data_IF_566366950865
#
_entry.id   IF_566366950865
#
_cell.length_a   1.000
_cell.length_b   1.000
_cell.length_c   1.000
_cell.angle_alpha   90.00
_cell.angle_beta   90.00
_cell.angle_gamma   90.00
#
_symmetry.space_group_name_H-M   'P 1'
#
loop_
_entity.id
_entity.type
_entity.pdbx_description
1 polymer ?
#
# COMPACT_ATOMS: atom_id res chain seq x y z
N UNK A 1 -41.01 23.60 -1.40
CA UNK A 1 -40.07 24.63 -2.04
C UNK A 1 -39.14 23.82 -2.47
N UNK A 2 -39.02 22.98 -3.98
CA UNK A 2 -37.89 22.83 -4.28
C UNK A 2 -36.55 23.62 -4.27
N UNK A 3 -35.52 23.71 -3.94
CA UNK A 3 -34.56 24.62 -4.10
C UNK A 3 -33.48 23.91 -5.47
N UNK A 4 -33.39 24.75 -6.81
CA UNK A 4 -33.03 24.88 -7.38
C UNK A 4 -31.78 24.30 -7.33
N UNK A 5 -31.40 23.01 -7.30
CA UNK A 5 -30.24 22.38 -7.42
C UNK A 5 -29.20 22.84 -8.15
N UNK A 6 -28.52 24.03 -8.48
CA UNK A 6 -27.33 24.81 -8.99
C UNK A 6 -25.86 24.18 -8.30
N UNK A 7 -25.14 23.47 -8.92
CA UNK A 7 -24.23 23.18 -8.47
C UNK A 7 -23.35 24.32 -8.31
N UNK A 8 -22.87 24.82 -7.28
CA UNK A 8 -22.33 25.96 -6.68
C UNK A 8 -20.65 25.30 -6.18
N UNK A 9 -20.28 24.88 -7.33
CA UNK A 9 -18.16 24.16 -7.40
C UNK A 9 -17.59 25.49 -6.35
N UNK A 10 -18.03 27.05 -6.24
CA UNK A 10 -17.12 27.75 -6.34
C UNK A 10 -16.55 28.00 -4.73
N UNK A 11 -17.52 27.27 -3.63
CA UNK A 11 -17.00 26.98 -2.27
C UNK A 11 -16.13 26.21 -2.10
N UNK A 12 -15.92 24.93 -2.64
CA UNK A 12 -15.28 23.90 -2.66
C UNK A 12 -13.53 24.52 -2.75
N UNK A 13 -13.46 25.12 -3.90
CA UNK A 13 -12.28 25.77 -4.31
C UNK A 13 -11.99 26.71 -3.63
N UNK A 14 -12.79 27.40 -2.59
CA UNK A 14 -11.44 28.69 -1.65
C UNK A 14 -11.19 27.89 -0.39
N UNK A 15 -11.38 26.62 0.08
CA UNK A 15 -11.05 25.97 1.08
C UNK A 15 -9.40 24.87 0.28
N UNK A 16 -9.36 24.49 -0.63
CA UNK A 16 -7.94 23.77 -1.25
C UNK A 16 -7.47 24.31 -2.29
N UNK A 17 -6.09 24.08 -2.23
CA UNK A 17 -5.02 24.39 -3.38
C UNK A 17 -5.90 23.70 -4.75
N UNK A 18 -5.91 24.80 -5.95
CA UNK A 18 -6.30 24.63 -7.09
C UNK A 18 -6.11 23.30 -7.99
N UNK A 19 -5.00 22.88 -7.68
CA UNK A 19 -4.01 21.31 -8.59
C UNK A 19 -5.25 20.41 -7.78
N UNK A 20 -5.26 20.48 -6.07
CA UNK A 20 -5.95 19.36 -5.76
C UNK A 20 -7.38 19.68 -5.77
N UNK A 21 -8.20 20.66 -5.83
CA UNK A 21 -9.50 20.76 -6.19
C UNK A 21 -10.03 20.33 -7.86
N UNK A 22 -8.90 20.62 -8.63
CA UNK A 22 -8.73 20.13 -9.97
C UNK A 22 -8.55 18.33 -9.96
N UNK A 23 -7.87 17.79 -9.22
CA UNK A 23 -7.52 16.26 -9.09
C UNK A 23 -8.56 15.83 -8.45
N UNK A 24 -9.16 16.23 -7.12
CA UNK A 24 -10.18 15.52 -7.10
C UNK A 24 -11.72 15.85 -7.47
N UNK A 25 -11.62 17.17 -8.49
CA UNK A 25 -13.01 16.85 -9.12
C UNK A 25 -13.32 16.40 -10.49
N UNK A 26 -12.03 15.86 -10.69
CA UNK A 26 -11.56 14.56 -12.25
C UNK A 26 -12.30 13.67 -11.82
N UNK A 27 -11.34 13.08 -10.39
CA UNK A 27 -12.16 11.59 -10.14
C UNK A 27 -13.94 11.68 -9.24
N UNK A 28 -14.49 12.97 -9.16
CA UNK A 28 -15.93 12.93 -8.74
C UNK A 28 -16.51 12.82 -10.46
N UNK A 29 -16.21 13.24 -11.02
CA UNK A 29 -16.83 13.27 -12.24
C UNK A 29 -16.52 11.75 -13.13
N UNK A 30 -15.50 11.42 -13.14
CA UNK A 30 -15.17 9.76 -13.64
C UNK A 30 -15.59 8.88 -12.52
N UNK A 31 -16.13 9.02 -11.30
CA UNK A 31 -16.45 8.37 -10.20
C UNK A 31 -18.41 8.35 -10.66
N UNK A 32 -18.71 10.01 -10.93
CA UNK A 32 -19.91 9.31 -11.19
C UNK A 32 -20.53 8.86 -12.46
N UNK A 33 -19.41 8.94 -13.62
CA UNK A 33 -19.86 8.14 -15.00
C UNK A 33 -19.54 6.55 -14.71
N UNK A 34 -19.02 5.73 -14.18
CA UNK A 34 -19.09 4.70 -13.58
C UNK A 34 -19.48 3.80 -12.84
N UNK A 35 -21.10 4.77 -11.93
CA UNK A 35 -21.85 4.18 -10.85
C UNK A 35 -22.91 4.19 -11.61
N UNK A 36 -24.00 3.23 -11.50
CA UNK A 36 -25.13 2.88 -12.54
C UNK A 36 -26.11 2.92 -11.41
N UNK A 37 -27.15 3.64 -11.50
CA UNK A 37 -28.24 3.69 -10.57
C UNK A 37 -29.32 2.44 -10.03
N UNK A 38 -28.99 1.06 -11.27
CA UNK A 38 -28.67 0.08 -10.65
C UNK A 38 -27.92 -0.47 -9.65
N UNK A 39 -27.23 -0.30 -9.45
CA UNK A 39 -26.43 -0.77 -8.42
C UNK A 39 -24.97 -1.53 -9.08
N UNK A 40 -25.05 -1.66 -10.70
CA UNK A 40 -23.81 -2.20 -11.12
C UNK A 40 -22.76 -1.21 -11.31
N UNK A 41 -21.49 -1.70 -11.40
CA UNK A 41 -20.63 -0.93 -11.80
C UNK A 41 -19.71 -1.05 -13.46
N UNK A 42 -19.54 0.46 -13.71
CA UNK A 42 -18.61 0.08 -15.05
C UNK A 42 -17.22 -0.45 -15.35
N UNK A 43 -16.73 -1.46 -14.65
CA UNK A 43 -15.43 -2.16 -13.98
C UNK A 43 -14.37 -1.62 -16.09
N UNK A 44 -15.22 -2.04 -17.09
CA UNK A 44 -14.14 -1.77 -18.18
C UNK A 44 -13.67 -0.52 -18.11
N UNK A 45 -14.48 0.50 -17.79
CA UNK A 45 -14.43 2.01 -17.79
C UNK A 45 -13.60 2.27 -16.75
N UNK A 46 -13.74 2.11 -15.57
CA UNK A 46 -12.79 2.05 -14.50
C UNK A 46 -11.56 2.29 -14.77
N UNK A 47 -11.07 0.78 -15.32
CA UNK A 47 -9.91 -0.06 -15.20
C UNK A 47 -9.13 1.09 -16.85
N UNK A 48 -9.87 1.69 -17.79
CA UNK A 48 -9.60 2.30 -18.82
C UNK A 48 -9.13 3.60 -18.05
N UNK A 49 -9.91 4.68 -17.59
CA UNK A 49 -9.83 5.65 -17.05
C UNK A 49 -8.65 5.60 -15.48
N UNK A 50 -8.49 4.67 -14.86
CA UNK A 50 -7.61 4.18 -13.77
C UNK A 50 -6.13 4.66 -14.71
N UNK A 51 -5.32 5.31 -14.55
CA UNK A 51 -4.06 5.83 -15.50
C UNK A 51 -3.29 4.68 -14.52
N UNK A 52 -2.44 3.31 -15.00
CA UNK A 52 -1.88 2.59 -14.01
C UNK A 52 -0.59 3.10 -14.65
N UNK A 53 0.82 2.67 -13.12
CA UNK A 53 2.07 2.67 -13.25
C UNK A 53 2.74 1.13 -13.51
N UNK A 54 3.60 0.54 -14.47
CA UNK A 54 3.85 -0.38 -13.76
C UNK A 54 4.83 -0.16 -12.85
N UNK A 55 5.30 -1.37 -11.93
CA UNK A 55 6.12 -1.82 -11.12
C UNK A 55 7.88 -1.12 -11.87
N UNK A 56 9.08 -0.96 -11.05
CA UNK A 56 9.77 -0.40 -11.38
C UNK A 56 10.99 -0.67 -10.83
N UNK A 57 11.51 -1.67 -11.36
CA UNK A 57 12.85 -2.36 -11.00
C UNK A 57 14.02 -1.25 -10.54
N UNK A 58 14.03 -0.53 -11.93
CA UNK A 58 15.58 0.49 -11.68
C UNK A 58 14.75 1.62 -10.65
N UNK A 59 15.97 1.55 -9.83
CA UNK A 59 15.25 2.63 -8.44
C UNK A 59 15.48 4.07 -9.23
N UNK A 60 14.21 4.96 -8.39
CA UNK A 60 13.90 6.12 -8.67
C UNK A 60 13.86 6.56 -7.24
N UNK A 61 14.53 7.76 -7.24
CA UNK A 61 14.78 8.59 -5.62
C UNK A 61 15.64 7.13 -4.65
N UNK A 62 16.10 6.11 -5.59
CA UNK A 62 16.70 5.29 -4.39
C UNK A 62 15.08 4.40 -3.54
N UNK A 63 14.32 4.24 -4.48
CA UNK A 63 13.45 3.42 -4.25
C UNK A 63 12.85 2.80 -5.72
N UNK A 64 12.90 0.97 -5.29
CA UNK A 64 12.31 0.05 -6.67
C UNK A 64 11.53 -0.27 -6.04
N UNK A 65 10.74 -0.77 -6.87
CA UNK A 65 9.45 -1.94 -6.68
C UNK A 65 9.06 -2.81 -7.72
N UNK A 66 8.54 -3.94 -7.53
CA UNK A 66 7.86 -5.19 -8.12
C UNK A 66 6.60 -5.89 -7.46
N UNK A 67 5.80 -6.33 -8.35
CA UNK A 67 4.67 -7.25 -8.39
C UNK A 67 5.24 -8.18 -7.61
N UNK A 68 4.53 -9.07 -6.54
CA UNK A 68 4.41 -10.17 -6.03
C UNK A 68 2.94 -11.05 -6.24
N UNK A 69 3.05 -11.90 -7.28
CA UNK A 69 1.80 -12.34 -7.23
C UNK A 69 1.46 -13.81 -6.27
N UNK A 70 0.51 -13.80 -5.36
CA UNK A 70 -0.10 -15.07 -4.72
C UNK A 70 -0.20 -15.84 -5.67
N UNK A 71 -0.20 -17.30 -5.81
CA UNK A 71 -0.46 -17.81 -7.05
C UNK A 71 -1.66 -19.11 -6.39
N UNK A 72 -1.83 -19.57 -5.17
CA UNK A 72 -2.72 -19.67 -4.72
C UNK A 72 -4.20 -19.05 -4.23
N UNK A 73 -4.01 -17.63 -3.96
CA UNK A 73 -4.85 -16.93 -4.04
C UNK A 73 -5.31 -16.12 -5.33
N UNK A 74 -4.15 -15.88 -6.45
CA UNK A 74 -4.04 -15.17 -7.35
C UNK A 74 -3.94 -13.56 -6.51
N UNK A 75 -3.93 -13.39 -5.39
CA UNK A 75 -3.78 -11.94 -4.87
C UNK A 75 -1.89 -10.73 -5.45
N UNK A 76 -2.14 -10.38 -5.97
CA UNK A 76 -1.28 -9.31 -6.45
C UNK A 76 -0.79 -8.27 -5.19
N UNK A 77 0.17 -8.22 -5.38
CA UNK A 77 0.65 -7.07 -4.13
C UNK A 77 2.19 -6.30 -4.70
N UNK A 78 2.02 -5.13 -4.70
CA UNK A 78 3.17 -4.18 -4.91
C UNK A 78 4.33 -3.84 -3.98
N UNK A 79 4.98 -4.62 -3.67
CA UNK A 79 6.63 -4.52 -3.07
C UNK A 79 7.31 -3.25 -3.62
N UNK A 80 7.87 -2.61 -2.37
CA UNK A 80 8.35 -1.27 -2.81
C UNK A 80 9.80 -1.23 -1.25
N UNK A 81 10.78 -1.17 -2.21
CA UNK A 81 12.11 -1.70 -1.15
C UNK A 81 12.95 -0.57 -1.33
N UNK A 82 14.09 -0.17 -0.01
CA UNK A 82 15.23 0.87 -0.27
C UNK A 82 16.19 0.06 -1.59
N UNK A 83 16.74 0.92 -2.09
CA UNK A 83 17.89 0.57 -3.17
C UNK A 83 18.93 0.81 -2.05
N UNK A 84 20.06 -0.10 -2.01
CA UNK A 84 21.43 -0.74 -0.34
C UNK A 84 21.89 0.76 -1.43
N UNK A 85 21.90 1.44 -2.25
CA UNK A 85 22.93 2.23 -3.06
C UNK A 85 22.97 3.58 -1.97
N UNK A 86 22.18 3.83 -1.13
CA UNK A 86 22.05 4.66 -0.50
C UNK A 86 22.86 4.42 0.85
N UNK A 87 23.03 2.92 1.41
CA UNK A 87 23.84 2.54 2.36
C UNK A 87 25.46 2.37 1.84
N UNK A 88 26.00 2.30 0.99
CA UNK A 88 27.14 2.31 0.33
C UNK A 88 27.53 3.56 -0.16
N UNK A 89 26.85 4.41 0.04
CA UNK A 89 27.08 6.09 -0.68
C UNK A 89 28.09 6.82 0.64
N UNK A 90 28.49 6.14 1.71
CA UNK A 90 29.45 6.66 2.62
C UNK A 90 30.95 6.19 2.94
N UNK A 91 30.74 4.99 1.63
CA UNK A 91 32.47 4.07 1.41
C UNK A 91 32.56 4.47 0.07
N UNK A 92 31.75 4.01 -0.87
CA UNK A 92 32.27 3.93 -2.47
C UNK A 92 31.56 5.40 -3.28
N UNK A 93 33.22 6.60 -3.06
CA UNK A 93 33.18 7.36 -4.04
C UNK A 93 34.04 6.31 -4.98
N UNK A 94 33.73 5.56 -6.06
CA UNK A 94 34.01 5.43 -7.36
C UNK A 94 33.52 4.06 -8.19
N UNK A 95 33.52 4.17 -8.94
CA UNK A 95 33.65 3.20 -10.59
C UNK A 95 32.02 2.92 -10.87
N UNK A 96 31.31 3.52 -12.13
CA UNK A 96 30.61 2.79 -12.71
C UNK A 96 30.94 1.48 -13.61
N UNK A 97 30.00 0.53 -13.13
CA UNK A 97 30.15 -0.73 -14.30
C UNK A 97 28.14 -1.36 -13.74
N UNK A 98 27.32 -1.21 -14.42
CA UNK A 98 26.16 -2.10 -14.70
C UNK A 98 25.53 -2.85 -13.32
N UNK A 99 25.19 -2.12 -12.34
CA UNK A 99 24.41 -2.80 -11.14
C UNK A 99 23.75 -3.96 -11.06
N UNK A 100 24.24 -5.01 -10.62
CA UNK A 100 23.63 -6.31 -10.52
C UNK A 100 22.39 -6.39 -10.25
N UNK A 101 21.36 -7.94 -11.28
CA UNK A 101 20.53 -8.14 -11.08
C UNK A 101 20.00 -7.56 -9.57
N UNK A 102 19.21 -6.89 -9.23
CA UNK A 102 18.22 -6.76 -8.41
C UNK A 102 17.81 -8.08 -7.63
N UNK A 103 18.52 -8.34 -6.72
CA UNK A 103 17.73 -9.52 -6.02
C UNK A 103 16.58 -9.11 -5.63
N UNK A 104 14.90 -9.25 -6.22
CA UNK A 104 14.12 -9.06 -5.40
C UNK A 104 13.56 -9.68 -4.17
N UNK A 105 14.03 -10.89 -3.71
CA UNK A 105 14.01 -11.34 -2.46
C UNK A 105 15.39 -12.14 -1.46
N UNK A 106 16.39 -11.27 -1.77
CA UNK A 106 17.39 -11.10 -0.97
C UNK A 106 16.39 -10.61 0.30
N UNK A 107 17.07 -10.80 2.03
CA UNK A 107 16.89 -10.35 3.10
C UNK A 107 17.21 -9.30 3.05
N UNK A 108 16.78 -7.96 3.45
CA UNK A 108 17.11 -6.49 3.31
C UNK A 108 18.78 -5.55 4.35
N UNK A 109 18.79 -6.93 5.50
CA UNK A 109 19.83 -7.08 6.33
C UNK A 109 19.96 -8.04 6.89
N UNK A 110 21.12 -9.24 7.28
CA UNK A 110 21.38 -10.11 8.20
C UNK A 110 21.46 -9.80 9.65
N UNK A 111 21.49 -8.39 10.28
CA UNK A 111 21.87 -7.78 10.99
C UNK A 111 20.71 -7.01 12.13
N UNK A 112 19.44 -6.62 11.48
CA UNK A 112 18.87 -5.55 11.91
C UNK A 112 17.34 -6.09 11.34
N UNK A 113 16.40 -5.69 12.32
CA UNK A 113 14.87 -5.74 12.43
C UNK A 113 14.53 -4.42 10.94
N UNK A 114 13.68 -5.18 9.50
CA UNK A 114 13.45 -4.05 9.25
C UNK A 114 11.74 -3.68 9.00
N UNK A 115 11.77 -2.29 9.77
CA UNK A 115 10.14 -2.31 9.72
C UNK A 115 9.58 -2.31 8.36
N UNK A 116 8.21 -2.47 8.30
CA UNK A 116 7.56 -2.67 7.04
C UNK A 116 6.00 -2.36 7.72
N UNK A 117 5.31 -1.35 6.19
CA UNK A 117 3.76 -1.23 5.97
C UNK A 117 3.11 -2.16 5.07
N UNK A 118 1.73 -2.65 5.56
CA UNK A 118 1.15 -3.13 4.96
C UNK A 118 0.12 -2.05 4.80
N UNK A 119 -0.36 -1.74 3.10
CA UNK A 119 -0.97 -0.57 2.32
C UNK A 119 -1.92 -1.12 1.69
N UNK A 120 -3.48 -0.60 2.43
CA UNK A 120 -4.48 -0.82 1.82
C UNK A 120 -4.83 0.20 0.70
N UNK A 121 -5.32 0.44 -0.59
CA UNK A 121 -5.61 1.56 -1.29
C UNK A 121 -6.89 2.15 -1.07
N UNK A 122 -7.56 3.09 -1.03
CA UNK A 122 -8.73 3.67 -0.55
C UNK A 122 -9.74 3.57 -1.90
N UNK A 123 -10.41 4.17 -2.30
CA UNK A 123 -11.46 4.05 -3.40
C UNK A 123 -13.04 3.55 -3.05
N UNK A 124 -13.34 3.54 -1.70
CA UNK A 124 -14.89 3.25 -1.46
C UNK A 124 -14.48 1.51 -1.49
N UNK A 125 -13.75 0.23 -1.71
CA UNK A 125 -13.98 -0.36 -2.04
C UNK A 125 -13.91 -1.28 -3.30
N UNK A 126 -14.04 0.09 -4.11
CA UNK A 126 -14.65 0.02 -5.25
C UNK A 126 -13.38 0.21 -6.38
N UNK A 127 -12.73 1.58 -6.60
CA UNK A 127 -11.84 2.15 -7.38
C UNK A 127 -10.33 2.28 -6.85
N UNK A 128 -9.27 2.17 -7.96
CA UNK A 128 -8.35 2.17 -7.54
C UNK A 128 -8.05 0.55 -7.66
N UNK A 129 -6.37 0.91 -7.61
CA UNK A 129 -5.20 -0.32 -7.64
C UNK A 129 -4.21 0.06 -6.66
N UNK A 130 -3.19 -0.95 -6.26
CA UNK A 130 -2.08 -0.78 -5.98
C UNK A 130 -1.12 -0.05 -7.19
N UNK A 131 -1.31 -0.50 -8.33
CA UNK A 131 -0.84 0.34 -9.59
C UNK A 131 -1.37 1.45 -9.61
N UNK A 132 -2.31 2.95 -9.11
CA UNK A 132 -2.52 3.74 -9.43
C UNK A 132 -1.36 4.79 -9.00
N UNK A 133 -1.46 5.76 -9.49
CA UNK A 133 -0.36 6.87 -9.41
C UNK A 133 -0.17 8.05 -7.96
N UNK A 134 -1.28 7.96 -7.69
CA UNK A 134 -1.92 8.14 -6.30
C UNK A 134 -1.38 7.63 -5.12
N UNK A 135 -1.56 6.19 -5.27
CA UNK A 135 -1.16 5.46 -3.92
C UNK A 135 0.16 4.80 -4.21
N UNK A 136 0.49 4.70 -5.47
CA UNK A 136 2.33 4.33 -5.82
C UNK A 136 2.85 5.33 -5.18
N UNK A 137 2.86 6.91 -5.55
CA UNK A 137 3.58 8.03 -5.27
C UNK A 137 3.17 7.88 -3.58
N UNK A 138 1.80 7.30 -2.67
CA UNK A 138 1.88 7.58 -1.32
C UNK A 138 3.02 6.58 -1.02
N UNK A 139 2.88 5.90 -1.23
CA UNK A 139 3.94 4.45 -0.86
C UNK A 139 5.10 4.70 -0.46
N UNK A 140 5.59 5.69 -1.92
CA UNK A 140 7.09 6.03 -1.88
C UNK A 140 7.28 7.39 -0.95
N UNK A 141 5.89 8.01 -1.17
CA UNK A 141 6.40 8.74 -0.11
C UNK A 141 6.92 8.75 1.83
N UNK A 142 5.76 7.34 1.60
CA UNK A 142 5.73 6.66 3.02
C UNK A 142 7.18 6.20 3.59
N UNK A 143 8.07 5.19 2.47
CA UNK A 143 9.22 4.76 2.45
C UNK A 143 10.16 6.03 2.53
N UNK A 144 10.25 7.11 2.67
CA UNK A 144 11.06 8.42 2.67
C UNK A 144 10.83 9.07 3.89
N UNK A 145 9.56 8.83 4.44
CA UNK A 145 9.33 9.49 5.70
C UNK A 145 9.82 8.52 6.95
N UNK A 146 9.82 7.51 6.59
CA UNK A 146 9.78 6.53 7.88
C UNK A 146 11.46 5.47 7.30
N UNK A 147 12.05 6.55 7.14
CA UNK A 147 13.62 6.00 7.04
C UNK A 147 14.27 4.97 6.20
N UNK A 148 13.54 4.25 4.98
CA UNK A 148 13.57 3.62 4.28
C UNK A 148 13.03 1.64 4.31
N UNK A 149 11.88 2.23 5.63
CA UNK A 149 11.05 1.09 5.41
C UNK A 149 10.22 0.29 4.33
N UNK A 150 10.40 -0.99 4.45
CA UNK A 150 9.10 -1.77 3.12
C UNK A 150 8.04 -1.34 3.08
N UNK A 151 7.05 -0.89 1.78
CA UNK A 151 5.63 -0.85 1.88
C UNK A 151 4.95 -2.00 0.77
N UNK A 152 4.65 -2.74 1.48
CA UNK A 152 3.70 -3.62 0.94
C UNK A 152 2.41 -3.07 0.51
N UNK A 153 1.32 -2.85 -1.15
CA UNK A 153 0.77 -2.20 -1.31
C UNK A 153 -0.15 -3.24 -1.80
N UNK A 154 -0.99 -3.88 -1.01
CA UNK A 154 -2.25 -4.67 -1.65
C UNK A 154 -3.37 -4.47 -2.65
N UNK A 155 -3.26 -5.22 -3.64
CA UNK A 155 -4.04 -4.69 -4.72
C UNK A 155 -5.46 -6.26 -4.26
N UNK A 156 -6.04 -5.78 -3.18
CA UNK A 156 -7.28 -6.52 -3.36
C UNK A 156 -8.24 -6.07 -4.27
N UNK A 157 -9.41 -7.51 -3.44
CA UNK A 157 -10.37 -7.40 -4.44
C UNK A 157 -11.60 -6.07 -4.28
N UNK A 158 -12.34 -5.89 -5.40
CA UNK A 158 -13.32 -4.85 -5.10
C UNK A 158 -14.68 -5.19 -5.85
N UNK A 159 -15.45 -4.43 -4.68
CA UNK A 159 -16.66 -4.32 -5.25
C UNK A 159 -17.26 -4.07 -6.29
N UNK A 160 -18.06 -3.52 -7.02
CA UNK A 160 -19.21 -4.85 -6.79
C UNK A 160 -19.60 -5.97 -6.69
N UNK A 161 -18.00 -6.60 -7.73
CA UNK A 161 -17.87 -7.83 -8.14
C UNK A 161 -18.11 -9.10 -7.25
N UNK A 162 -16.67 -8.09 -6.14
CA UNK A 162 -16.24 -9.12 -4.88
C UNK A 162 -16.53 -8.57 -3.71
N UNK A 163 -17.81 -8.93 -3.02
CA UNK A 163 -18.10 -7.58 -2.14
C UNK A 163 -17.92 -8.40 -0.55
N UNK A 164 -18.06 -7.88 0.42
CA UNK A 164 -17.48 -8.23 1.83
C UNK A 164 -17.61 -10.00 2.02
N UNK A 165 -17.05 -10.68 2.54
CA UNK A 165 -15.94 -9.82 2.92
C UNK A 165 -14.50 -9.62 2.69
N UNK A 166 -14.66 -10.02 0.57
CA UNK A 166 -13.13 -10.37 0.24
C UNK A 166 -12.21 -9.30 0.21
N UNK A 167 -12.08 -7.97 0.51
CA UNK A 167 -11.09 -7.47 0.41
C UNK A 167 -10.15 -7.92 2.32
N UNK A 168 -11.07 -7.97 3.20
CA UNK A 168 -10.80 -8.23 4.31
C UNK A 168 -10.15 -9.58 4.11
N UNK A 169 -10.81 -10.90 3.43
CA UNK A 169 -9.66 -11.99 3.61
C UNK A 169 -8.25 -11.76 2.64
N UNK A 170 -8.41 -10.81 1.31
CA UNK A 170 -7.20 -10.53 1.16
C UNK A 170 -6.21 -9.89 1.68
N UNK A 171 -6.94 -8.71 2.79
CA UNK A 171 -5.95 -8.57 4.03
C UNK A 171 -4.90 -9.10 4.43
N UNK A 172 -6.03 -10.06 4.97
CA UNK A 172 -5.13 -11.07 5.93
C UNK A 172 -4.36 -11.90 5.43
N UNK A 173 -4.59 -12.55 4.01
CA UNK A 173 -4.00 -13.18 3.40
C UNK A 173 -2.60 -12.48 2.96
N UNK A 174 -2.56 -11.26 2.70
CA UNK A 174 -1.17 -10.38 2.74
C UNK A 174 -0.55 -10.52 3.69
N UNK A 175 -0.93 -9.49 4.79
CA UNK A 175 -0.70 -9.57 6.08
C UNK A 175 0.00 -10.75 6.61
N UNK A 176 -0.52 -12.24 6.39
CA UNK A 176 0.07 -14.19 6.30
C UNK A 176 1.11 -14.21 5.39
N UNK A 177 1.40 -13.70 4.82
CA UNK A 177 2.47 -14.07 3.24
C UNK A 177 3.48 -12.93 3.77
N UNK A 178 3.13 -11.48 3.99
CA UNK A 178 4.36 -10.41 5.10
C UNK A 178 4.83 -11.69 6.13
N UNK A 179 4.35 -11.90 7.28
CA UNK A 179 4.90 -12.62 8.16
C UNK A 179 5.46 -13.92 7.90
N UNK A 180 5.22 -14.75 6.97
CA UNK A 180 6.18 -15.55 6.59
C UNK A 180 7.29 -15.31 5.55
N UNK A 181 7.59 -14.31 5.28
CA UNK A 181 8.99 -13.69 4.88
C UNK A 181 10.48 -13.13 5.87
N UNK A 182 10.88 -14.74 5.49
CA UNK A 182 12.54 -14.31 6.12
C UNK A 182 13.05 -12.43 5.68
N UNK A 183 12.34 -11.81 5.08
CA UNK A 183 13.23 -10.47 4.70
C UNK A 183 13.03 -9.67 5.35
N UNK A 184 12.29 -9.99 6.15
CA UNK A 184 12.15 -9.20 7.56
C UNK A 184 12.82 -9.09 8.89
N UNK A 185 13.00 -10.44 9.32
CA UNK A 185 13.53 -10.68 10.26
C UNK A 185 15.62 -10.98 10.07
N UNK A 186 16.15 -10.80 11.43
CA UNK A 186 17.45 -10.86 11.12
C UNK A 186 17.44 -12.06 12.50
N UNK A 187 18.99 -12.60 11.97
CA UNK A 187 19.00 -13.56 12.96
C UNK A 187 19.84 -12.62 13.93
N UNK A 188 20.03 -13.54 15.62
CA UNK A 188 20.58 -13.58 16.41
C UNK A 188 19.94 -12.42 17.37
N UNK A 189 19.42 -12.71 18.03
CA UNK A 189 18.57 -11.26 19.25
C UNK A 189 17.86 -11.89 19.96
N UNK A 190 17.43 -13.69 20.49
CA UNK A 190 16.57 -14.12 21.15
C UNK A 190 16.46 -13.22 22.71
N UNK A 191 15.03 -12.69 22.96
CA UNK A 191 14.18 -12.25 23.73
C UNK A 191 12.76 -13.13 23.31
N UNK A 192 12.75 -14.08 24.52
CA UNK A 192 11.70 -14.78 24.91
C UNK A 192 10.21 -13.80 25.07
N UNK A 193 9.03 -13.81 24.49
CA UNK A 193 7.69 -13.86 25.25
C UNK A 193 7.47 -14.67 26.12
N UNK A 194 7.32 -14.61 27.42
CA UNK A 194 6.66 -15.36 28.05
C UNK A 194 5.20 -15.16 28.32
N UNK A 195 4.57 -16.39 28.25
CA UNK A 195 3.10 -17.00 28.20
C UNK A 195 2.46 -16.78 29.80
N UNK A 196 3.49 -16.57 30.96
CA UNK A 196 2.86 -17.15 31.90
C UNK A 196 2.16 -15.81 32.49
N UNK A 197 1.86 -14.48 32.39
CA UNK A 197 0.91 -14.01 33.14
C UNK A 197 -0.23 -14.09 31.81
N UNK A 198 -1.71 -14.74 32.83
CA UNK A 198 -2.81 -14.55 32.39
C UNK A 198 -3.76 -12.93 32.47
N UNK A 199 -3.27 -12.31 31.46
CA UNK A 199 -3.88 -10.73 30.97
C UNK A 199 -4.06 -11.00 29.85
N UNK A 200 -4.96 -11.54 29.41
CA UNK A 200 -6.26 -11.42 28.02
C UNK A 200 -5.57 -10.53 27.23
N UNK A 201 -3.98 -10.70 26.33
CA UNK A 201 -4.25 -9.35 25.75
C UNK A 201 -5.53 -8.77 24.57
N UNK A 202 -5.79 -7.64 25.03
CA UNK A 202 -6.76 -6.76 24.43
C UNK A 202 -6.70 -7.14 22.80
N UNK A 203 -7.55 -7.22 21.76
CA UNK A 203 -7.80 -7.38 20.63
C UNK A 203 -7.10 -5.66 20.42
N UNK A 204 -6.29 -6.10 18.65
CA UNK A 204 -6.06 -4.37 18.22
C UNK A 204 -7.19 -4.15 17.76
N UNK A 205 -7.96 -2.91 18.74
CA UNK A 205 -8.81 -2.09 18.58
C UNK A 205 -9.19 -1.60 16.95
N UNK A 206 -9.65 -2.04 16.29
CA UNK A 206 -9.92 -1.88 14.96
C UNK A 206 -10.98 -0.67 15.10
N UNK A 207 -10.43 0.12 15.26
CA UNK A 207 -10.82 1.97 15.08
C UNK A 207 -11.38 1.95 13.81
N UNK A 208 -12.68 2.17 14.25
CA UNK A 208 -13.43 2.72 12.81
C UNK A 208 -13.36 3.61 12.33
N UNK A 209 -12.34 3.88 11.46
CA UNK A 209 -11.49 5.19 11.11
C UNK A 209 -11.85 5.94 9.89
N UNK A 210 -13.19 6.63 9.77
CA UNK A 210 -13.88 7.38 9.67
C UNK A 210 -13.94 7.33 7.72
N UNK A 211 -15.15 8.40 7.88
CA UNK A 211 -16.04 8.18 6.17
C UNK A 211 -15.32 8.67 5.20
N UNK A 212 -13.92 8.59 5.13
CA UNK A 212 -13.08 9.81 4.08
C UNK A 212 -12.15 9.04 3.49
N UNK A 213 -12.59 7.92 2.39
CA UNK A 213 -11.90 7.63 1.80
C UNK A 213 -10.65 7.59 0.85
N UNK A 214 -9.78 7.35 1.98
CA UNK A 214 -8.13 7.42 2.18
C UNK A 214 -7.39 6.02 2.55
N UNK A 215 -6.59 5.61 1.92
CA UNK A 215 -5.77 4.33 2.04
C UNK A 215 -5.75 4.16 3.77
N UNK A 216 -6.00 2.55 4.40
CA UNK A 216 -5.39 2.29 5.21
C UNK A 216 -4.25 2.10 5.36
N UNK A 217 -3.44 2.35 6.52
CA UNK A 217 -2.89 1.62 7.02
C UNK A 217 -2.38 0.83 8.34
N UNK A 218 -2.55 -0.28 7.93
CA UNK A 218 -2.32 -1.13 9.45
C UNK A 218 -0.93 -2.05 9.50
N UNK A 219 -0.33 -1.07 10.66
CA UNK A 219 0.51 -1.46 11.07
C UNK A 219 2.29 -1.17 11.30
N UNK A 220 2.65 -0.61 11.88
CA UNK A 220 4.46 -0.57 11.88
C UNK A 220 4.43 -1.42 12.97
N UNK A 221 5.10 -2.33 12.53
CA UNK A 221 5.19 -4.14 13.21
C UNK A 221 6.84 -4.61 13.20
N UNK A 222 7.28 -5.14 14.24
CA UNK A 222 8.67 -5.17 14.28
C UNK A 222 8.31 -6.78 14.87
N UNK A 223 8.54 -7.55 13.41
CA UNK A 223 8.06 -8.78 13.72
C UNK A 223 9.35 -9.78 13.77
N UNK A 224 9.78 -10.36 14.80
CA UNK A 224 10.34 -11.27 15.21
C UNK A 224 9.49 -12.49 16.14
N UNK A 225 9.16 -13.72 15.14
CA UNK A 225 8.36 -15.04 16.01
C UNK A 225 9.32 -15.94 16.56
N UNK A 226 9.39 -16.68 16.96
CA UNK A 226 9.85 -17.75 17.99
C UNK A 226 9.46 -18.80 17.51
N UNK A 227 10.37 -19.87 17.08
CA UNK A 227 9.76 -21.55 16.69
C UNK A 227 11.22 -22.27 16.59
N UNK A 228 11.34 -23.20 17.78
CA UNK A 228 12.99 -23.63 17.74
C UNK A 228 13.60 -23.83 18.99
#
# INVERSE_FOLDING_TARGET
MAGDNKVNLNESKRVVPLNIWVLISNFKLAYNLRRRLDGSFNRDLAEFLDRKLPANTIPVDGVFSFDHLDRSTGLLNRVSRPSLVRSLNRVYRSQSRLDPPIDLQNPLSTAAVVPFFVFFHGGSFTHSSASSPIYNTFCRRLFFLCDGTVVVSVNYRRSPENRYPCAYDDGWVALKWVKSRSLLCSGEGRRSWDSDTGQHPALPDVRQGGENGIGEVIGREVLCDGSG
#
